data_IF_611754857721
#
_entry.id   IF_611754857721
#
_cell.length_a   1.000
_cell.length_b   1.000
_cell.length_c   1.000
_cell.angle_alpha   90.00
_cell.angle_beta   90.00
_cell.angle_gamma   90.00
#
_symmetry.space_group_name_H-M   'P 1'
#
loop_
_entity.id
_entity.type
_entity.pdbx_description
1 polymer ?
#
# COMPACT_ATOMS: atom_id res chain seq x y z
N UNK A 1 -7.28 -23.57 12.99
CA UNK A 1 -7.82 -22.31 13.33
C UNK A 1 -6.22 -21.27 12.89
N UNK A 2 -6.87 -20.62 11.47
CA UNK A 2 -5.80 -19.76 10.96
C UNK A 2 -5.87 -18.56 12.04
N UNK A 3 -4.78 -18.22 11.71
CA UNK A 3 -4.15 -17.25 12.94
C UNK A 3 -4.83 -16.20 12.60
N UNK A 4 -5.62 -15.03 13.53
CA UNK A 4 -6.54 -14.21 13.49
C UNK A 4 -5.62 -12.94 13.28
N UNK A 5 -5.71 -12.12 12.30
CA UNK A 5 -5.14 -10.96 12.11
C UNK A 5 -5.97 -9.96 13.32
N UNK A 6 -4.67 -9.28 13.98
CA UNK A 6 -4.90 -8.37 14.63
C UNK A 6 -5.86 -7.11 14.83
N UNK A 7 -6.73 -7.22 15.28
CA UNK A 7 -7.64 -6.22 15.12
C UNK A 7 -7.20 -4.31 14.85
N UNK A 8 -5.76 -4.16 14.67
CA UNK A 8 -5.31 -3.18 14.86
C UNK A 8 -4.58 -2.66 13.40
N UNK A 9 -4.36 -4.26 12.77
CA UNK A 9 -3.68 -4.45 11.78
C UNK A 9 -4.84 -4.79 10.35
N UNK A 10 -5.89 -5.80 10.34
CA UNK A 10 -6.97 -5.55 9.47
C UNK A 10 -6.97 -4.67 8.32
N UNK A 11 -7.48 -3.66 8.44
CA UNK A 11 -7.49 -2.47 7.30
C UNK A 11 -6.00 -2.86 6.86
N UNK A 12 -5.23 -2.42 7.39
CA UNK A 12 -3.71 -2.96 6.92
C UNK A 12 -3.54 -3.76 5.66
N UNK A 13 -4.20 -5.07 6.71
CA UNK A 13 -3.83 -6.18 5.72
C UNK A 13 -5.43 -6.63 4.43
N UNK A 14 -6.38 -5.94 4.70
CA UNK A 14 -7.63 -5.46 3.52
C UNK A 14 -6.82 -4.42 2.53
N UNK A 15 -6.50 -3.98 2.97
CA UNK A 15 -5.79 -2.69 1.69
C UNK A 15 -4.72 -3.62 1.02
N UNK A 16 -4.02 -4.12 1.68
CA UNK A 16 -2.72 -4.62 1.06
C UNK A 16 -3.10 -5.87 0.65
N UNK A 17 -4.14 -6.99 0.53
CA UNK A 17 -4.65 -8.05 -0.32
C UNK A 17 -5.49 -7.32 -1.46
N UNK A 18 -6.56 -6.44 -1.48
CA UNK A 18 -6.67 -5.95 -2.60
C UNK A 18 -6.29 -4.97 -3.62
N UNK A 19 -4.60 -4.51 -2.59
CA UNK A 19 -3.74 -3.86 -3.86
C UNK A 19 -3.01 -5.57 -4.63
N UNK A 20 -2.49 -6.41 -3.65
CA UNK A 20 -1.98 -7.61 -4.29
C UNK A 20 -3.28 -7.93 -5.47
N UNK A 21 -4.31 -7.96 -5.32
CA UNK A 21 -5.36 -8.93 -6.07
C UNK A 21 -5.65 -7.91 -7.36
N UNK A 22 -5.79 -6.64 -7.42
CA UNK A 22 -5.81 -5.86 -7.98
C UNK A 22 -4.47 -5.77 -8.83
N UNK A 23 -3.09 -5.79 -8.69
CA UNK A 23 -1.80 -6.15 -9.84
C UNK A 23 -2.31 -7.44 -10.32
N UNK A 24 -2.78 -8.36 -9.43
CA UNK A 24 -2.43 -9.95 -10.83
C UNK A 24 -3.70 -9.27 -11.42
N UNK A 25 -4.58 -9.06 -11.10
CA UNK A 25 -6.00 -8.93 -11.85
C UNK A 25 -5.59 -8.53 -13.31
N UNK A 26 -4.65 -6.91 -12.91
CA UNK A 26 -4.21 -5.93 -13.68
C UNK A 26 -3.18 -7.09 -15.11
N UNK A 27 -1.62 -7.92 -14.61
CA UNK A 27 -1.60 -8.44 -15.05
C UNK A 27 -2.06 -9.62 -15.86
N UNK A 28 -2.40 -10.27 -15.34
CA UNK A 28 -3.75 -11.43 -16.15
C UNK A 28 -3.83 -10.98 -17.21
N UNK A 29 -4.86 -9.35 -17.08
CA UNK A 29 -5.71 -8.74 -17.76
C UNK A 29 -4.85 -8.56 -19.37
N UNK A 30 -3.76 -7.61 -19.12
CA UNK A 30 -2.21 -7.28 -19.69
C UNK A 30 -2.07 -8.81 -20.40
N UNK A 31 -1.53 -9.62 -20.01
CA UNK A 31 -1.26 -11.01 -20.53
C UNK A 31 -2.12 -11.41 -21.77
N UNK A 32 -3.70 -11.65 -20.81
CA UNK A 32 -4.46 -12.03 -21.76
C UNK A 32 -5.10 -11.46 -23.34
N UNK A 33 -4.77 -9.83 -23.48
CA UNK A 33 -4.88 -8.70 -24.39
C UNK A 33 -3.66 -8.94 -25.35
N UNK A 34 -2.45 -9.00 -24.66
CA UNK A 34 -1.10 -9.03 -25.55
C UNK A 34 -1.26 -11.05 -26.44
N UNK A 35 -1.93 -11.76 -25.79
CA UNK A 35 -1.69 -13.34 -26.30
C UNK A 35 -3.12 -12.84 -27.53
N UNK A 36 -4.09 -12.15 -27.17
CA UNK A 36 -5.20 -12.58 -28.52
C UNK A 36 -4.61 -11.63 -29.53
N UNK A 37 -3.55 -10.14 -29.10
CA UNK A 37 -3.24 -9.21 -30.19
C UNK A 37 -2.12 -10.18 -30.84
N UNK A 38 -1.31 -11.16 -30.74
CA UNK A 38 -0.16 -11.89 -30.92
C UNK A 38 -0.74 -13.30 -31.68
N UNK A 39 -1.79 -13.67 -31.71
CA UNK A 39 -2.25 -14.54 -31.78
C UNK A 39 -2.09 -16.11 -31.33
N UNK A 40 -1.20 -15.77 -30.22
CA UNK A 40 -0.70 -17.17 -29.35
C UNK A 40 -1.41 -17.20 -27.67
N UNK A 41 -0.89 -18.19 -26.99
CA UNK A 41 -1.51 -18.65 -25.97
C UNK A 41 -1.06 -17.52 -24.74
N UNK A 42 -1.92 -16.77 -23.96
CA UNK A 42 -1.28 -15.80 -22.98
C UNK A 42 -0.15 -16.08 -22.05
N UNK A 43 0.46 -15.91 -21.63
CA UNK A 43 2.21 -15.82 -21.10
C UNK A 43 1.15 -15.16 -19.60
N UNK A 44 1.07 -16.54 -18.73
CA UNK A 44 0.55 -16.10 -17.31
C UNK A 44 1.86 -16.34 -16.55
N UNK A 45 2.95 -16.83 -16.50
CA UNK A 45 4.58 -16.62 -15.56
C UNK A 45 4.88 -15.08 -15.37
N UNK A 46 3.51 -14.25 -14.71
CA UNK A 46 3.98 -13.08 -15.01
C UNK A 46 5.24 -12.40 -13.51
N UNK A 47 5.90 -13.45 -12.68
CA UNK A 47 6.89 -13.19 -11.86
C UNK A 47 8.29 -13.35 -12.69
N UNK A 48 8.54 -14.13 -13.90
CA UNK A 48 9.93 -13.76 -15.08
C UNK A 48 9.82 -12.10 -15.43
N UNK A 49 8.80 -11.74 -15.53
CA UNK A 49 8.44 -10.14 -16.35
C UNK A 49 8.22 -9.08 -14.89
N UNK A 50 7.75 -9.33 -14.45
CA UNK A 50 6.73 -8.29 -13.89
C UNK A 50 7.22 -8.20 -12.07
N UNK A 51 7.79 -7.54 -11.58
CA UNK A 51 7.56 -7.11 -9.74
C UNK A 51 6.17 -7.02 -9.54
N UNK A 52 5.79 -7.83 -9.31
CA UNK A 52 3.66 -7.96 -8.53
C UNK A 52 4.15 -6.93 -7.01
N UNK A 53 5.16 -7.39 -6.80
CA UNK A 53 5.23 -6.50 -5.26
C UNK A 53 5.77 -5.40 -5.26
N UNK A 54 6.42 -5.02 -5.88
CA UNK A 54 7.17 -3.36 -6.58
C UNK A 54 5.48 -3.19 -6.77
N UNK A 55 4.86 -3.20 -8.02
CA UNK A 55 3.95 -2.73 -8.53
C UNK A 55 2.66 -2.62 -7.28
N UNK A 56 2.19 -3.45 -6.79
CA UNK A 56 1.20 -4.21 -5.10
C UNK A 56 1.89 -2.55 -4.72
N UNK A 57 3.27 -2.29 -3.71
CA UNK A 57 3.68 -1.21 -3.18
C UNK A 57 3.34 0.03 -3.52
N UNK A 58 3.77 0.25 -4.69
CA UNK A 58 3.59 1.71 -5.51
C UNK A 58 1.86 2.08 -5.85
N UNK A 59 0.81 1.06 -6.23
CA UNK A 59 -0.12 0.77 -5.94
C UNK A 59 -0.81 1.45 -4.67
N UNK A 60 -0.49 0.91 -3.65
CA UNK A 60 -0.57 0.92 -2.34
C UNK A 60 -0.12 2.56 -1.74
N UNK A 61 0.92 2.92 -2.12
CA UNK A 61 1.44 4.31 -1.80
C UNK A 61 0.33 5.45 -2.32
N UNK A 62 0.41 5.10 -3.72
CA UNK A 62 -0.42 6.12 -3.93
C UNK A 62 -2.11 6.07 -3.29
N UNK A 63 -2.31 5.20 -2.98
CA UNK A 63 -3.60 5.23 -2.63
C UNK A 63 -3.72 5.61 -1.41
N UNK A 64 -2.26 5.66 0.03
CA UNK A 64 -2.17 6.15 0.50
C UNK A 64 -2.42 7.78 0.93
N UNK A 65 -1.22 8.23 -0.37
CA UNK A 65 -0.75 9.59 -0.56
C UNK A 65 -2.62 10.77 -1.12
N UNK A 66 -2.85 9.77 -1.66
CA UNK A 66 -4.31 9.82 -2.67
C UNK A 66 -5.79 10.58 -0.89
N UNK A 67 -5.61 9.65 -0.01
CA UNK A 67 -6.41 9.41 1.24
C UNK A 67 -5.32 10.59 2.02
N UNK A 68 -4.36 10.61 2.31
CA UNK A 68 -3.55 11.97 3.00
C UNK A 68 -4.02 13.31 2.33
N UNK A 69 -3.93 13.51 0.99
CA UNK A 69 -4.38 14.75 0.64
C UNK A 69 -5.63 15.01 0.21
N UNK A 70 -6.95 13.82 0.50
CA UNK A 70 -7.98 14.18 1.30
C UNK A 70 -8.03 14.90 2.31
N UNK A 71 -7.05 14.00 3.78
CA UNK A 71 -7.55 14.22 5.04
C UNK A 71 -6.87 16.50 4.67
N UNK A 72 -5.87 16.21 3.89
CA UNK A 72 -5.25 17.84 4.28
C UNK A 72 -6.28 18.89 3.81
N UNK A 73 -7.01 18.71 3.03
CA UNK A 73 -8.49 19.22 2.56
C UNK A 73 -9.84 19.46 3.26
N UNK A 74 -9.79 18.71 4.27
CA UNK A 74 -10.64 19.00 5.33
C UNK A 74 -10.38 19.99 5.92
N UNK A 75 -11.52 21.12 6.75
CA UNK A 75 -11.88 22.35 7.56
C UNK A 75 -10.46 21.92 8.67
N UNK A 76 -10.12 23.29 9.05
CA UNK A 76 -9.54 23.49 10.05
C UNK A 76 -9.70 22.69 11.71
N UNK A 77 -10.90 22.72 11.69
CA UNK A 77 -11.69 22.19 12.93
C UNK A 77 -12.22 21.16 12.97
N UNK A 78 -11.90 20.17 11.71
CA UNK A 78 -11.80 18.69 11.89
C UNK A 78 -10.27 17.78 11.09
N UNK A 79 -9.74 18.79 10.88
CA UNK A 79 -8.35 18.38 9.88
C UNK A 79 -7.52 17.54 11.21
N UNK A 80 -7.68 18.10 12.42
CA UNK A 80 -6.39 17.84 13.41
C UNK A 80 -6.61 16.12 14.18
N UNK A 81 -8.09 16.10 14.34
CA UNK A 81 -8.95 14.51 14.36
C UNK A 81 -8.20 13.61 13.40
N UNK A 82 -9.10 14.35 11.98
CA UNK A 82 -8.58 13.09 10.90
C UNK A 82 -7.24 12.67 11.05
N UNK A 83 -6.42 13.84 10.85
CA UNK A 83 -4.99 13.75 10.67
C UNK A 83 -4.01 12.64 12.11
N UNK A 84 -4.93 12.40 13.18
CA UNK A 84 -4.78 11.71 14.19
C UNK A 84 -4.99 10.29 13.91
N UNK A 85 -6.37 10.27 13.36
CA UNK A 85 -7.14 9.32 13.09
C UNK A 85 -6.12 8.32 12.01
N UNK A 86 -5.83 8.72 11.17
CA UNK A 86 -5.04 8.50 9.91
C UNK A 86 -3.86 7.90 10.33
N UNK A 87 -3.18 8.89 11.07
CA UNK A 87 -2.09 8.00 11.75
C UNK A 87 -2.05 6.61 12.69
N UNK A 88 -2.91 6.72 13.72
CA UNK A 88 -3.51 5.78 14.27
C UNK A 88 -3.46 4.66 13.48
N UNK A 89 -4.21 4.67 12.37
CA UNK A 89 -4.78 3.60 11.53
C UNK A 89 -3.23 2.86 10.76
N UNK A 90 -2.78 3.87 9.44
CA UNK A 90 -1.80 3.51 8.64
C UNK A 90 -0.53 3.45 8.93
N UNK A 91 -0.13 4.26 10.24
CA UNK A 91 1.52 5.00 10.39
C UNK A 91 2.05 4.06 11.40
N UNK A 92 1.17 3.54 12.44
CA UNK A 92 2.15 3.01 13.90
C UNK A 92 2.65 1.41 13.61
N UNK A 93 3.89 1.74 14.03
CA UNK A 93 4.70 0.41 14.67
C UNK A 93 5.02 -0.48 13.34
N UNK A 94 7.01 0.09 12.84
CA UNK A 94 7.36 -0.78 11.45
C UNK A 94 6.42 -0.96 10.53
N UNK A 95 5.61 0.51 9.96
CA UNK A 95 5.00 0.61 9.05
C UNK A 95 5.23 0.98 7.25
N UNK A 96 4.72 0.60 6.67
CA UNK A 96 5.55 1.11 5.23
C UNK A 96 5.34 2.70 5.32
N UNK A 97 4.44 3.21 6.43
CA UNK A 97 4.01 4.70 5.93
C UNK A 97 4.51 5.22 7.10
N UNK A 98 5.05 6.49 7.51
CA UNK A 98 6.10 7.27 8.35
C UNK A 98 4.70 8.59 8.29
N UNK A 99 4.18 9.25 9.40
CA UNK A 99 4.44 10.92 9.60
C UNK A 99 5.49 11.38 10.27
N UNK A 100 5.87 12.39 9.14
CA UNK A 100 7.09 13.18 9.72
C UNK A 100 6.57 14.48 9.94
N UNK A 101 6.52 15.27 10.53
CA UNK A 101 6.18 17.19 10.48
C UNK A 101 4.97 17.17 9.58
N UNK A 102 3.87 16.43 9.57
CA UNK A 102 2.69 16.61 8.78
C UNK A 102 2.92 16.19 7.20
N UNK A 103 3.74 15.35 7.28
CA UNK A 103 4.17 14.79 5.38
C UNK A 103 3.83 13.02 5.92
N UNK A 104 3.37 13.02 5.05
CA UNK A 104 3.08 11.09 4.31
C UNK A 104 4.42 10.91 4.06
N UNK A 105 5.16 9.69 4.43
CA UNK A 105 6.46 9.37 4.23
C UNK A 105 6.59 7.98 3.85
N UNK A 106 6.71 6.93 3.02
CA UNK A 106 6.97 5.58 2.50
C UNK A 106 8.64 5.12 3.03
N UNK A 107 8.86 3.78 3.97
CA UNK A 107 10.05 3.61 4.35
C UNK A 107 9.76 2.26 3.82
N UNK A 108 11.01 1.52 3.33
CA UNK A 108 10.98 -0.07 3.26
C UNK A 108 10.99 -0.68 4.63
N UNK A 109 10.17 -1.70 5.13
CA UNK A 109 9.85 -2.59 6.41
C UNK A 109 10.99 -3.11 6.73
N UNK A 110 12.23 -2.71 7.12
CA UNK A 110 12.98 -3.08 7.83
C UNK A 110 14.19 -1.88 8.72
N UNK A 111 13.51 -1.06 9.08
CA UNK A 111 13.71 0.01 9.99
C UNK A 111 13.43 -0.47 11.53
N UNK A 112 13.79 -0.95 12.41
CA UNK A 112 13.88 -0.75 14.03
C UNK A 112 13.67 0.56 14.00
N UNK A 113 12.47 1.23 14.25
CA UNK A 113 12.64 2.74 15.17
C UNK A 113 13.68 2.91 15.92
N UNK A 114 13.97 1.98 16.74
CA UNK A 114 15.41 2.36 17.31
C UNK A 114 16.85 2.66 16.16
N UNK A 115 17.15 2.78 15.41
CA UNK A 115 18.19 2.96 14.65
C UNK A 115 17.96 4.52 14.11
N UNK A 116 16.88 4.88 14.14
CA UNK A 116 16.52 6.29 14.11
C UNK A 116 16.83 7.32 14.93
N UNK A 117 17.00 6.63 15.94
CA UNK A 117 17.35 7.82 17.43
C UNK A 117 18.99 8.11 18.04
N UNK A 118 19.86 7.45 16.96
CA UNK A 118 21.36 7.77 17.22
C UNK A 118 21.93 9.03 16.90
N UNK A 119 22.36 9.54 17.79
CA UNK A 119 22.76 10.61 16.41
C UNK A 119 24.13 10.53 15.79
#
# INVERSE_FOLDING_TARGET
MAPQVPASLRARFALWRSCVLRTVYVCRHAAGVSGREAGIPPDFFFLTASDVLSSTATLLADLLAAAWLRVLQLPDETRPAAVTAFGKKWVSGGSFALLIDNRLTFAAVSVDPASLSNP
#
